data_IF_970276298191
#
_entry.id   IF_970276298191
#
_cell.length_a   1.000
_cell.length_b   1.000
_cell.length_c   1.000
_cell.angle_alpha   90.00
_cell.angle_beta   90.00
_cell.angle_gamma   90.00
#
_symmetry.space_group_name_H-M   'P 1'
#
loop_
_entity.id
_entity.type
_entity.pdbx_description
1 polymer ?
#
# COMPACT_ATOMS: atom_id res chain seq x y z
N UNK A 1 41.31 17.16 20.11
CA UNK A 1 40.01 17.80 19.19
C UNK A 1 38.95 17.00 18.98
N UNK A 2 38.25 16.46 19.72
CA UNK A 2 37.24 15.41 19.71
C UNK A 2 36.34 16.41 19.05
N UNK A 3 35.91 15.28 17.93
CA UNK A 3 34.54 15.15 17.36
C UNK A 3 33.56 14.81 18.09
N UNK A 4 32.61 16.07 18.04
CA UNK A 4 31.09 16.14 18.75
C UNK A 4 29.92 16.22 18.16
N UNK A 5 29.90 16.13 16.72
CA UNK A 5 28.88 16.47 16.17
C UNK A 5 27.87 14.97 15.31
N UNK A 6 28.40 13.86 15.50
CA UNK A 6 28.11 12.83 15.67
C UNK A 6 26.26 12.19 16.48
N UNK A 7 25.85 13.06 17.58
CA UNK A 7 25.18 12.42 17.80
C UNK A 7 23.64 12.68 17.98
N UNK A 8 23.78 14.90 18.19
CA UNK A 8 22.46 15.31 18.08
C UNK A 8 22.13 15.42 16.37
N UNK A 9 22.00 14.91 15.47
CA UNK A 9 21.71 14.97 13.77
C UNK A 9 20.76 13.17 14.18
N UNK A 10 21.31 12.69 14.99
CA UNK A 10 20.40 11.58 14.68
C UNK A 10 18.88 11.71 15.36
N UNK A 11 19.50 12.55 17.06
CA UNK A 11 17.82 12.33 17.75
C UNK A 11 17.20 13.57 17.01
N UNK A 12 17.87 14.53 16.47
CA UNK A 12 16.48 15.43 15.88
C UNK A 12 15.57 14.92 14.71
N UNK A 13 16.26 13.77 13.60
CA UNK A 13 15.54 12.89 13.02
C UNK A 13 14.89 12.04 13.68
N UNK A 14 15.24 11.36 14.87
CA UNK A 14 14.18 10.40 15.69
C UNK A 14 12.73 11.19 15.75
N UNK A 15 13.15 12.88 16.58
CA UNK A 15 11.85 13.02 16.47
C UNK A 15 10.92 13.05 15.28
N UNK A 16 11.69 13.99 14.24
CA UNK A 16 10.82 14.33 12.78
C UNK A 16 10.31 12.82 12.57
N UNK A 17 10.90 11.90 12.82
CA UNK A 17 9.86 10.45 12.18
C UNK A 17 8.61 10.35 13.21
N UNK A 18 9.00 10.36 14.55
CA UNK A 18 7.86 10.24 15.41
C UNK A 18 6.94 11.36 15.52
N UNK A 19 7.18 12.31 15.07
CA UNK A 19 5.87 13.44 14.32
C UNK A 19 5.61 13.64 13.07
N UNK A 20 6.01 12.90 12.07
CA UNK A 20 5.65 12.49 10.92
C UNK A 20 3.95 11.72 11.17
N UNK A 21 2.97 13.39 11.24
CA UNK A 21 1.73 13.03 10.63
C UNK A 21 0.74 12.12 9.57
N UNK A 22 1.28 12.35 8.66
CA UNK A 22 1.23 12.11 7.15
C UNK A 22 1.16 10.57 7.34
N UNK A 23 -0.03 9.90 7.14
CA UNK A 23 -0.33 8.37 7.19
C UNK A 23 -0.32 7.64 8.46
N UNK A 24 -0.44 8.80 9.43
CA UNK A 24 -0.89 8.04 10.74
C UNK A 24 -2.29 7.55 11.29
N UNK A 25 -2.60 6.60 11.73
CA UNK A 25 -3.67 6.07 12.57
C UNK A 25 -4.49 6.97 13.21
N UNK A 26 -3.40 7.72 14.44
CA UNK A 26 -3.90 8.67 15.22
C UNK A 26 -5.00 9.48 14.48
N UNK A 27 -4.94 9.76 13.19
CA UNK A 27 -6.19 11.24 12.64
C UNK A 27 -7.47 10.27 12.50
N UNK A 28 -7.30 8.69 12.32
CA UNK A 28 -8.27 8.25 11.73
C UNK A 28 -8.94 7.78 13.92
N UNK A 29 -8.58 7.63 14.40
CA UNK A 29 -8.91 7.27 16.09
C UNK A 29 -9.34 7.88 17.04
N UNK A 30 -8.86 9.54 16.78
CA UNK A 30 -9.02 10.81 17.60
C UNK A 30 -10.16 11.05 18.34
N UNK A 31 -11.26 10.74 17.16
CA UNK A 31 -12.40 11.36 17.28
C UNK A 31 -13.25 10.08 18.65
N UNK A 32 -12.51 8.64 18.49
CA UNK A 32 -12.99 7.77 19.23
C UNK A 32 -12.18 8.14 21.19
N UNK A 33 -10.74 8.29 20.67
CA UNK A 33 -10.17 8.57 21.82
C UNK A 33 -10.70 9.80 22.82
N UNK A 34 -11.14 10.70 22.12
CA UNK A 34 -12.03 11.99 22.78
C UNK A 34 -13.37 11.40 23.08
N UNK A 35 -13.96 10.53 22.62
CA UNK A 35 -15.45 10.63 22.95
C UNK A 35 -15.22 9.35 24.50
N UNK A 36 -14.24 8.68 24.43
CA UNK A 36 -13.73 7.31 25.38
C UNK A 36 -13.34 8.73 27.04
N UNK A 37 -12.40 9.60 26.52
CA UNK A 37 -12.07 10.57 27.41
C UNK A 37 -13.02 11.29 27.86
N UNK A 38 -13.93 12.03 26.90
CA UNK A 38 -15.28 12.84 27.63
C UNK A 38 -16.26 12.20 28.26
N UNK A 39 -16.15 10.51 28.29
CA UNK A 39 -17.33 9.88 28.98
C UNK A 39 -16.47 9.05 30.04
N UNK A 40 -15.24 9.14 30.56
CA UNK A 40 -14.55 8.89 32.05
C UNK A 40 -14.54 9.87 32.38
N UNK A 41 -14.88 11.20 31.99
CA UNK A 41 -14.68 12.47 32.55
C UNK A 41 -15.70 12.34 33.15
N UNK A 42 -17.17 12.73 32.50
CA UNK A 42 -18.19 12.48 33.25
C UNK A 42 -18.44 11.51 34.26
N UNK A 43 -17.99 10.29 34.20
CA UNK A 43 -18.42 8.93 35.16
C UNK A 43 -17.38 9.91 36.17
N UNK A 44 -16.46 10.29 36.30
CA UNK A 44 -15.50 10.71 37.39
C UNK A 44 -16.24 11.90 38.05
N UNK A 45 -17.23 13.10 37.70
CA UNK A 45 -17.46 14.10 38.09
C UNK A 45 -18.93 13.60 38.42
N UNK A 46 -19.88 12.49 38.31
CA UNK A 46 -20.76 12.13 39.08
C UNK A 46 -20.44 10.93 39.92
N UNK A 47 -19.15 10.59 39.97
CA UNK A 47 -18.96 10.04 41.16
C UNK A 47 -18.18 10.48 42.28
N UNK A 48 -17.84 12.15 41.93
CA UNK A 48 -17.36 12.95 42.79
C UNK A 48 -18.35 13.98 43.56
N UNK A 49 -19.44 14.33 43.10
CA UNK A 49 -20.42 14.92 43.37
C UNK A 49 -21.68 14.59 43.91
N UNK A 50 -22.10 13.18 43.46
CA UNK A 50 -23.19 12.49 44.08
C UNK A 50 -22.80 11.23 44.89
N UNK A 51 -23.20 10.94 46.37
CA UNK A 51 -23.03 10.44 47.54
C UNK A 51 -23.25 8.67 46.79
N UNK A 52 -23.38 8.77 45.50
CA UNK A 52 -24.29 7.33 45.31
C UNK A 52 -22.83 6.24 45.06
N UNK A 53 -23.13 5.23 45.89
CA UNK A 53 -21.96 4.17 46.24
C UNK A 53 -22.48 3.02 44.98
N UNK A 54 -21.94 3.24 43.98
CA UNK A 54 -22.08 2.65 42.36
C UNK A 54 -21.10 1.52 43.16
N UNK A 55 -21.49 -0.05 43.17
CA UNK A 55 -20.16 -0.85 43.25
C UNK A 55 -20.53 -1.55 41.40
N UNK A 56 -19.55 -1.22 41.21
CA UNK A 56 -18.82 -2.06 39.84
C UNK A 56 -18.37 -2.82 40.02
N UNK A 57 -18.70 -4.28 39.31
CA UNK A 57 -18.29 -5.54 39.87
C UNK A 57 -16.81 -5.69 38.59
N UNK A 58 -15.56 -5.95 39.12
CA UNK A 58 -14.14 -5.49 38.69
C UNK A 58 -14.29 -6.92 37.27
N UNK A 59 -14.85 -8.14 37.75
CA UNK A 59 -14.94 -9.75 37.73
C UNK A 59 -15.43 -9.64 35.83
N UNK A 60 -16.75 -8.83 35.57
CA UNK A 60 -16.87 -8.38 34.39
C UNK A 60 -16.30 -7.95 33.15
N UNK A 61 -15.49 -6.90 33.99
CA UNK A 61 -14.24 -6.10 32.93
C UNK A 61 -13.09 -6.62 32.57
N UNK A 62 -12.99 -7.79 33.49
CA UNK A 62 -11.40 -8.27 33.27
C UNK A 62 -11.91 -9.35 32.31
N UNK A 63 -13.08 -9.96 32.41
CA UNK A 63 -13.66 -11.48 31.44
C UNK A 63 -13.29 -10.71 30.04
N UNK A 64 -14.26 -9.64 29.53
CA UNK A 64 -14.61 -9.02 28.86
C UNK A 64 -13.28 -8.01 28.37
N UNK A 65 -12.32 -7.86 29.00
CA UNK A 65 -10.86 -7.56 28.53
C UNK A 65 -10.01 -8.59 28.11
N UNK A 66 -9.54 -10.02 28.94
CA UNK A 66 -9.56 -11.08 28.11
C UNK A 66 -9.78 -11.52 26.69
N UNK A 67 -11.24 -11.22 26.73
CA UNK A 67 -12.06 -11.76 25.54
C UNK A 67 -11.38 -11.08 24.27
N UNK A 68 -11.51 -9.64 24.57
CA UNK A 68 -11.21 -8.57 23.65
C UNK A 68 -9.67 -8.39 23.11
N UNK A 69 -8.78 -9.22 24.22
CA UNK A 69 -7.35 -9.29 24.14
C UNK A 69 -6.99 -10.23 22.44
N UNK A 70 -7.51 -11.35 23.35
CA UNK A 70 -7.39 -12.68 22.38
C UNK A 70 -7.90 -12.11 21.03
N UNK A 71 -9.02 -12.05 20.87
CA UNK A 71 -9.85 -11.58 19.41
C UNK A 71 -8.74 -10.37 18.66
N UNK A 72 -7.98 -9.47 19.24
CA UNK A 72 -7.20 -8.81 18.92
C UNK A 72 -5.89 -9.28 18.30
N UNK A 73 -5.48 -10.29 18.93
CA UNK A 73 -4.44 -11.20 18.69
C UNK A 73 -4.74 -11.89 17.15
N UNK A 74 -5.73 -12.58 17.23
CA UNK A 74 -6.13 -13.61 15.91
C UNK A 74 -6.13 -12.42 14.63
N UNK A 75 -7.11 -11.40 15.29
CA UNK A 75 -7.19 -10.52 13.88
C UNK A 75 -5.83 -9.88 13.63
N UNK A 76 -4.87 -9.24 14.36
CA UNK A 76 -3.98 -8.86 14.12
C UNK A 76 -3.09 -9.79 13.12
N UNK A 77 -2.78 -11.38 14.20
CA UNK A 77 -2.15 -12.39 13.38
C UNK A 77 -2.24 -12.21 11.67
N UNK A 78 -3.75 -12.76 11.41
CA UNK A 78 -4.34 -12.70 10.27
C UNK A 78 -3.94 -11.65 9.07
N UNK A 79 -3.92 -10.43 10.17
CA UNK A 79 -3.79 -9.06 8.74
C UNK A 79 -2.34 -9.28 8.38
N UNK A 80 -1.43 -9.45 9.43
CA UNK A 80 0.11 -9.59 9.46
C UNK A 80 0.25 -10.75 8.53
N UNK A 81 0.12 -12.21 8.13
CA UNK A 81 0.06 -12.69 7.46
C UNK A 81 0.11 -12.74 5.46
N UNK A 82 -1.61 -11.82 5.61
CA UNK A 82 -2.13 -11.42 4.41
C UNK A 82 -1.28 -10.49 3.87
N UNK A 83 -0.67 -9.45 4.70
CA UNK A 83 0.60 -8.28 4.34
C UNK A 83 1.98 -8.66 3.94
N UNK A 84 2.21 -10.37 4.90
CA UNK A 84 3.95 -10.79 4.25
C UNK A 84 3.65 -11.47 3.09
N UNK A 85 2.35 -12.11 2.89
CA UNK A 85 1.82 -12.73 1.43
C UNK A 85 1.84 -12.03 0.29
N UNK A 86 1.06 -10.44 0.52
CA UNK A 86 1.19 -9.62 -0.45
C UNK A 86 2.74 -9.41 -0.71
N UNK A 87 3.85 -9.19 0.35
CA UNK A 87 5.29 -8.75 0.30
C UNK A 87 5.47 -9.54 -0.53
N UNK A 88 5.55 -10.60 -0.43
CA UNK A 88 6.28 -12.32 -1.09
C UNK A 88 5.67 -12.36 -2.35
N UNK A 89 4.54 -12.24 -2.65
CA UNK A 89 4.00 -12.50 -4.31
C UNK A 89 4.85 -11.33 -5.15
N UNK A 90 4.84 -9.99 -4.53
CA UNK A 90 5.72 -9.01 -5.17
C UNK A 90 7.02 -9.10 -5.28
N UNK A 91 7.82 -9.77 -4.39
CA UNK A 91 9.20 -10.10 -4.40
C UNK A 91 9.38 -11.18 -5.36
N UNK A 92 8.50 -12.17 -5.53
CA UNK A 92 8.57 -13.20 -6.55
C UNK A 92 8.25 -12.98 -8.07
N UNK A 93 7.58 -12.21 -8.38
CA UNK A 93 6.67 -11.14 -9.14
C UNK A 93 8.20 -10.66 -9.73
N UNK A 94 8.53 -9.80 -8.88
CA UNK A 94 10.16 -9.03 -9.73
C UNK A 94 11.20 -9.64 -9.79
N UNK A 95 11.22 -11.17 -9.10
CA UNK A 95 12.16 -12.09 -9.41
C UNK A 95 12.41 -12.62 -10.45
N UNK A 96 11.22 -13.14 -10.63
CA UNK A 96 10.63 -13.89 -12.25
C UNK A 96 10.74 -13.02 -13.29
N UNK A 97 10.71 -11.78 -13.54
CA UNK A 97 10.49 -10.63 -13.75
C UNK A 97 12.51 -10.34 -14.55
N UNK A 98 12.90 -10.77 -13.39
CA UNK A 98 14.51 -10.55 -13.79
C UNK A 98 15.12 -11.30 -14.40
N UNK A 99 14.74 -12.63 -14.03
CA UNK A 99 15.07 -14.40 -14.50
C UNK A 99 14.90 -14.32 -15.84
N UNK A 100 13.50 -14.10 -16.23
CA UNK A 100 13.24 -13.64 -17.38
C UNK A 100 13.99 -12.80 -18.45
N UNK A 101 13.66 -11.60 -17.70
CA UNK A 101 15.00 -10.69 -18.31
C UNK A 101 16.52 -11.17 -19.19
N UNK A 102 16.60 -11.88 -18.21
CA UNK A 102 18.49 -12.30 -17.63
C UNK A 102 18.43 -13.82 -19.25
N UNK A 103 17.17 -14.26 -19.06
CA UNK A 103 17.39 -15.33 -19.99
C UNK A 103 17.15 -14.86 -21.43
N UNK A 104 16.73 -13.72 -21.74
CA UNK A 104 16.40 -12.97 -23.29
C UNK A 104 17.08 -12.49 -23.25
N UNK A 105 18.18 -11.52 -22.31
CA UNK A 105 19.42 -10.80 -22.41
C UNK A 105 20.85 -12.25 -23.13
N UNK A 106 20.80 -13.32 -22.61
CA UNK A 106 21.76 -14.37 -22.69
C UNK A 106 21.85 -15.00 -23.72
N UNK A 107 19.95 -15.69 -24.22
CA UNK A 107 19.94 -16.54 -24.96
C UNK A 107 19.20 -16.33 -26.62
N UNK A 108 18.94 -14.88 -26.65
CA UNK A 108 18.62 -14.45 -27.91
C UNK A 108 19.55 -14.17 -28.50
N UNK A 109 20.28 -14.62 -29.59
CA UNK A 109 21.20 -13.90 -30.30
C UNK A 109 20.96 -13.08 -31.10
N UNK A 110 22.07 -11.89 -31.31
CA UNK A 110 21.29 -11.14 -32.15
C UNK A 110 22.14 -10.82 -33.09
N UNK A 111 21.51 -10.92 -34.63
CA UNK A 111 22.33 -11.18 -36.24
C UNK A 111 21.90 -9.70 -36.46
N UNK A 112 20.83 -8.86 -36.59
CA UNK A 112 20.48 -7.76 -37.10
C UNK A 112 19.98 -6.78 -36.24
N UNK A 113 19.94 -5.46 -36.47
CA UNK A 113 19.42 -4.49 -35.58
C UNK A 113 18.08 -4.40 -35.13
N UNK A 114 17.10 -4.65 -36.02
CA UNK A 114 15.75 -5.17 -35.76
C UNK A 114 15.77 -6.06 -34.43
N UNK A 115 16.67 -7.33 -34.54
CA UNK A 115 16.51 -9.11 -33.45
C UNK A 115 16.95 -7.62 -32.41
N UNK A 116 17.75 -6.70 -31.91
CA UNK A 116 17.94 -5.82 -30.82
C UNK A 116 16.76 -5.07 -30.32
N UNK A 117 15.98 -4.56 -31.44
CA UNK A 117 14.79 -3.52 -30.57
C UNK A 117 13.49 -4.56 -30.31
N UNK A 118 13.80 -5.35 -31.16
CA UNK A 118 12.11 -6.70 -30.47
C UNK A 118 12.80 -7.27 -29.10
N UNK A 119 13.70 -7.55 -28.97
CA UNK A 119 14.69 -8.18 -27.86
C UNK A 119 14.53 -6.70 -26.79
N UNK A 120 14.70 -5.79 -27.12
CA UNK A 120 14.42 -4.65 -25.40
C UNK A 120 12.78 -4.34 -25.64
N UNK A 121 12.79 -4.46 -26.54
CA UNK A 121 10.57 -4.12 -26.80
C UNK A 121 10.51 -5.41 -25.54
N UNK A 122 10.53 -6.49 -25.88
CA UNK A 122 9.91 -7.81 -24.84
C UNK A 122 10.18 -7.52 -23.17
N UNK A 123 11.73 -7.01 -23.26
CA UNK A 123 12.33 -6.52 -22.19
C UNK A 123 11.55 -5.06 -20.74
N UNK A 124 11.57 -4.41 -22.01
CA UNK A 124 10.73 -3.48 -21.41
C UNK A 124 8.89 -3.71 -21.51
N UNK A 125 8.58 -4.66 -22.01
CA UNK A 125 6.90 -4.92 -21.39
C UNK A 125 6.98 -5.77 -20.02
N UNK A 126 7.70 -6.62 -20.19
CA UNK A 126 7.83 -7.34 -18.59
C UNK A 126 8.20 -6.30 -17.74
N UNK A 127 8.80 -5.12 -17.40
CA UNK A 127 8.97 -3.99 -16.53
C UNK A 127 7.97 -3.35 -16.95
N UNK A 128 6.79 -3.03 -18.01
CA UNK A 128 6.03 -2.09 -18.14
C UNK A 128 4.49 -3.52 -17.15
N UNK A 129 4.51 -5.06 -17.13
CA UNK A 129 3.76 -5.54 -16.38
C UNK A 129 3.81 -5.00 -14.86
N UNK A 130 5.12 -5.14 -14.27
CA UNK A 130 5.23 -4.64 -13.24
C UNK A 130 4.80 -3.73 -12.57
N UNK A 131 4.91 -2.31 -13.39
CA UNK A 131 4.42 -0.58 -12.82
C UNK A 131 2.73 -1.26 -13.31
N UNK A 132 2.06 -1.69 -14.38
CA UNK A 132 0.83 -1.98 -14.64
C UNK A 132 -0.09 -2.75 -13.47
N UNK A 133 0.75 -3.34 -12.45
CA UNK A 133 0.41 -4.22 -11.46
C UNK A 133 0.40 -3.44 -10.64
N UNK A 134 1.59 -2.60 -10.07
CA UNK A 134 0.90 -1.78 -9.16
C UNK A 134 0.22 -0.33 -9.15
N UNK A 135 -0.09 -0.17 -10.73
CA UNK A 135 -1.64 0.73 -11.01
C UNK A 135 -2.59 0.34 -10.79
N UNK A 136 -2.83 -1.06 -10.85
CA UNK A 136 -3.86 -1.74 -11.21
C UNK A 136 -4.31 -1.98 -9.58
N UNK A 137 -3.45 -2.04 -8.61
CA UNK A 137 -3.71 -2.51 -6.97
C UNK A 137 -3.83 -1.02 -6.23
N UNK A 138 -3.63 0.34 -7.19
CA UNK A 138 -4.21 1.38 -6.81
C UNK A 138 -5.42 2.18 -7.68
N UNK A 139 -5.97 1.29 -8.22
CA UNK A 139 -6.80 1.95 -8.90
C UNK A 139 -6.73 2.96 -10.25
N UNK A 140 -5.42 2.93 -10.19
CA UNK A 140 -5.36 3.77 -11.45
C UNK A 140 -5.43 3.08 -12.46
N UNK A 141 -6.37 3.33 -13.36
CA UNK A 141 -6.65 2.52 -14.89
C UNK A 141 -5.97 4.16 -15.90
N UNK A 142 -5.70 2.98 -16.63
CA UNK A 142 -4.86 3.87 -17.83
C UNK A 142 -3.57 3.36 -18.29
N UNK A 143 -2.95 3.76 -19.40
CA UNK A 143 -1.51 3.90 -19.73
C UNK A 143 -0.55 5.23 -20.03
N UNK A 144 -1.69 6.43 -19.30
CA UNK A 144 -0.94 7.80 -19.70
C UNK A 144 -0.11 7.96 -18.38
N UNK A 145 0.99 7.12 -17.63
CA UNK A 145 1.17 8.15 -16.87
C UNK A 145 3.11 7.95 -17.07
N UNK A 146 3.63 8.72 -16.28
CA UNK A 146 4.95 9.13 -16.68
C UNK A 146 6.16 8.11 -16.45
N UNK A 147 5.36 7.25 -15.55
CA UNK A 147 6.35 5.47 -15.92
C UNK A 147 6.29 4.80 -16.58
N UNK A 148 5.20 4.44 -17.23
CA UNK A 148 4.71 3.54 -18.12
C UNK A 148 5.01 3.57 -19.23
N UNK A 149 4.77 5.53 -19.89
CA UNK A 149 4.69 5.83 -21.15
C UNK A 149 6.27 5.63 -22.14
N UNK A 150 7.46 5.58 -21.30
CA UNK A 150 8.46 5.56 -21.69
C UNK A 150 8.58 4.29 -22.10
N UNK A 151 8.17 3.41 -21.74
CA UNK A 151 8.51 1.74 -21.67
C UNK A 151 7.47 1.30 -22.78
N UNK A 152 6.10 1.68 -22.86
CA UNK A 152 5.00 1.21 -24.03
C UNK A 152 5.01 2.08 -25.14
N UNK A 153 5.96 3.19 -25.48
CA UNK A 153 6.42 4.02 -26.97
C UNK A 153 6.71 3.29 -28.44
N UNK A 154 7.18 2.05 -27.99
CA UNK A 154 7.51 1.09 -29.11
C UNK A 154 6.21 0.40 -29.55
N UNK A 155 5.36 0.45 -28.72
CA UNK A 155 4.27 -0.75 -29.03
C UNK A 155 3.33 -0.09 -30.14
N UNK A 156 2.66 -0.63 -31.25
CA UNK A 156 1.82 0.75 -31.45
C UNK A 156 0.20 0.45 -30.57
N UNK A 157 -0.38 1.49 -30.51
CA UNK A 157 -1.59 1.20 -29.67
C UNK A 157 -2.75 0.42 -30.12
N UNK A 158 -2.72 -0.72 -29.35
CA UNK A 158 -3.99 -1.42 -30.29
C UNK A 158 -5.08 -0.91 -28.54
N UNK A 159 -5.93 -0.42 -29.11
CA UNK A 159 -7.69 0.40 -28.37
C UNK A 159 -8.32 -1.58 -28.32
N UNK A 160 -7.85 -2.06 -27.56
CA UNK A 160 -8.41 -3.63 -26.55
C UNK A 160 -9.42 -2.62 -25.49
N UNK A 161 -10.59 -2.14 -25.64
CA UNK A 161 -11.80 -2.46 -24.48
C UNK A 161 -10.92 -3.51 -23.08
N UNK A 162 -10.24 -2.69 -22.37
CA UNK A 162 -9.30 -3.61 -21.45
C UNK A 162 -10.93 -3.30 -20.16
N UNK A 163 -10.77 -4.86 -19.72
CA UNK A 163 -12.00 -5.48 -19.16
C UNK A 163 -11.67 -4.91 -17.61
N UNK A 164 -11.07 -3.67 -17.06
CA UNK A 164 -11.06 -3.10 -15.94
C UNK A 164 -11.60 -1.53 -16.07
N UNK A 165 -11.97 -0.92 -16.91
CA UNK A 165 -12.86 0.19 -17.58
C UNK A 165 -14.29 -0.48 -17.15
N UNK A 166 -15.23 -0.20 -16.12
CA UNK A 166 -16.74 -0.14 -16.35
C UNK A 166 -17.35 -0.19 -17.68
N UNK A 167 -17.75 -1.06 -18.21
CA UNK A 167 -18.43 -1.09 -19.64
C UNK A 167 -19.16 0.65 -19.70
N UNK A 168 -18.66 1.12 -19.71
CA UNK A 168 -19.25 2.68 -20.76
C UNK A 168 -20.15 2.17 -21.86
N UNK A 169 -21.09 2.08 -22.12
CA UNK A 169 -21.69 1.93 -23.36
C UNK A 169 -22.18 2.24 -23.78
N UNK A 170 -21.31 3.50 -23.90
CA UNK A 170 -21.59 5.26 -24.62
C UNK A 170 -19.94 5.48 -25.54
N UNK A 171 -19.29 4.59 -25.13
CA UNK A 171 -18.02 4.77 -25.95
C UNK A 171 -17.77 3.99 -27.24
N UNK A 172 -19.32 2.88 -27.35
CA UNK A 172 -19.24 2.24 -29.05
C UNK A 172 -19.80 3.72 -30.19
N UNK A 173 -18.72 4.80 -30.67
CA UNK A 173 -18.96 5.17 -31.85
C UNK A 173 -17.56 5.39 -32.69
N UNK A 174 -17.11 4.84 -33.18
CA UNK A 174 -16.08 4.85 -34.03
C UNK A 174 -16.06 6.00 -34.53
N UNK A 175 -15.64 7.50 -34.15
CA UNK A 175 -15.23 8.52 -35.04
C UNK A 175 -14.23 8.44 -35.71
N UNK A 176 -13.64 7.62 -36.55
CA UNK A 176 -12.97 7.95 -37.45
C UNK A 176 -13.42 7.84 -38.61
N UNK A 177 -13.72 9.38 -39.46
CA UNK A 177 -13.79 9.59 -40.81
C UNK A 177 -12.28 8.56 -41.94
N UNK A 178 -12.89 8.08 -42.69
CA UNK A 178 -11.83 6.93 -43.72
C UNK A 178 -10.88 7.94 -43.85
#
# INVERSE_FOLDING_TARGET
MARKYGTTVYVNAKWRMMLRLKGTVILQIWWHILLVGIYSTIVFLISKYSDWKMNYTLNLVSVMGMVVSLLLVFRTNTAYDRYWEGRRLWSQMTLCIRNLTRGIWVCVTETETRDLLEKKSAINLLVAFAFATKHYLREEYGYDYDDMVDLLTHIPKYSIPTSVEPMDWRMDIPTTPL
#
